data_IF_727389606711
#
_entry.id   IF_727389606711
#
_cell.length_a   1.000
_cell.length_b   1.000
_cell.length_c   1.000
_cell.angle_alpha   90.00
_cell.angle_beta   90.00
_cell.angle_gamma   90.00
#
_symmetry.space_group_name_H-M   'P 1'
#
loop_
_entity.id
_entity.type
_entity.pdbx_description
1 polymer ?
#
# COMPACT_ATOMS: atom_id res chain seq x y z
N UNK A 1 11.91 -16.56 -3.53
CA UNK A 1 10.97 -17.13 -4.38
C UNK A 1 9.57 -15.61 -4.15
N UNK A 2 9.28 -15.57 -3.07
CA UNK A 2 8.23 -14.36 -2.58
C UNK A 2 8.44 -13.08 -2.73
N UNK A 3 9.81 -12.80 -2.91
CA UNK A 3 9.94 -10.97 -3.20
C UNK A 3 9.92 -10.68 -4.97
N UNK A 4 9.24 -11.79 -5.86
CA UNK A 4 9.25 -11.67 -6.92
C UNK A 4 7.65 -11.88 -7.44
N UNK A 5 7.13 -12.10 -6.22
CA UNK A 5 5.53 -11.71 -6.32
C UNK A 5 4.91 -10.00 -6.59
N UNK A 6 5.73 -9.26 -5.55
CA UNK A 6 5.35 -7.86 -5.40
C UNK A 6 5.54 -7.24 -7.01
N UNK A 7 6.63 -7.18 -7.39
CA UNK A 7 6.59 -6.10 -9.09
C UNK A 7 5.54 -6.65 -10.21
N UNK A 8 5.28 -8.44 -9.72
CA UNK A 8 4.10 -8.55 -10.38
C UNK A 8 2.52 -8.22 -10.12
N UNK A 9 2.53 -7.99 -8.68
CA UNK A 9 1.04 -7.46 -7.75
C UNK A 9 1.18 -6.24 -8.37
N UNK A 10 2.42 -5.49 -8.19
CA UNK A 10 1.89 -3.49 -8.07
C UNK A 10 2.09 -3.54 -9.71
N UNK A 11 2.52 -4.52 -10.91
CA UNK A 11 2.17 -4.08 -12.24
C UNK A 11 0.62 -4.64 -12.37
N UNK A 12 -0.09 -5.75 -11.99
CA UNK A 12 -1.25 -5.65 -12.37
C UNK A 12 -2.30 -4.67 -11.39
N UNK A 13 -2.19 -4.20 -10.17
CA UNK A 13 -2.44 -3.21 -9.73
C UNK A 13 -2.91 -2.10 -10.28
N UNK A 14 -1.93 -1.52 -10.84
CA UNK A 14 -1.63 -0.75 -11.61
C UNK A 14 -2.52 -0.67 -13.10
N UNK A 15 -2.11 -1.71 -13.32
CA UNK A 15 -3.01 -2.08 -14.71
C UNK A 15 -4.24 -2.03 -14.39
N UNK A 16 -5.41 -2.53 -13.69
CA UNK A 16 -6.16 -2.42 -12.99
C UNK A 16 -6.90 -1.22 -12.57
N UNK A 17 -6.05 -0.09 -11.60
CA UNK A 17 -6.19 0.59 -11.79
C UNK A 17 -6.57 2.12 -13.08
N UNK A 18 -5.41 1.42 -13.66
CA UNK A 18 -5.37 2.52 -15.05
C UNK A 18 -7.08 2.26 -15.90
N UNK A 19 -6.95 1.40 -15.83
CA UNK A 19 -8.43 0.66 -16.45
C UNK A 19 -9.78 1.00 -15.72
N UNK A 20 -9.67 1.07 -14.45
CA UNK A 20 -10.89 1.29 -13.80
C UNK A 20 -11.00 3.34 -13.56
N UNK A 21 -9.85 3.70 -13.42
CA UNK A 21 -10.32 5.26 -14.09
C UNK A 21 -10.45 5.77 -15.27
N UNK A 22 -9.96 4.92 -16.43
CA UNK A 22 -10.45 5.13 -17.72
C UNK A 22 -11.95 5.16 -18.21
N UNK A 23 -12.43 4.05 -17.21
CA UNK A 23 -13.84 3.28 -17.58
C UNK A 23 -15.08 4.67 -16.70
N UNK A 24 -14.16 5.11 -15.45
CA UNK A 24 -14.99 6.27 -14.56
C UNK A 24 -14.67 7.13 -15.56
N UNK A 25 -13.54 8.20 -16.16
CA UNK A 25 -13.79 8.87 -16.69
C UNK A 25 -14.37 8.96 -18.40
N UNK A 26 -14.80 7.96 -18.81
CA UNK A 26 -15.70 7.16 -19.96
C UNK A 26 -17.16 7.41 -19.58
N UNK A 27 -17.52 7.11 -18.15
CA UNK A 27 -19.17 7.36 -17.63
C UNK A 27 -19.24 8.74 -16.66
N UNK A 28 -18.26 9.60 -16.81
CA UNK A 28 -18.47 10.75 -16.42
C UNK A 28 -19.43 11.27 -17.14
N UNK A 29 -20.83 12.25 -16.56
CA UNK A 29 -21.51 12.49 -17.86
C UNK A 29 -21.60 14.08 -17.42
N UNK A 30 -21.83 15.22 -17.92
CA UNK A 30 -21.43 16.29 -17.69
C UNK A 30 -22.42 16.85 -16.11
N UNK A 31 -24.22 16.15 -15.90
CA UNK A 31 -24.38 16.31 -15.05
C UNK A 31 -23.82 15.91 -13.71
N UNK A 32 -22.56 14.79 -13.91
CA UNK A 32 -21.84 14.78 -12.59
C UNK A 32 -20.43 15.82 -12.10
N UNK A 33 -20.59 16.92 -12.74
CA UNK A 33 -19.91 17.85 -12.29
C UNK A 33 -20.26 18.20 -10.87
N UNK A 34 -19.59 18.01 -10.06
CA UNK A 34 -19.95 18.93 -8.42
C UNK A 34 -20.44 20.56 -8.79
N UNK A 35 -21.34 20.75 -7.93
CA UNK A 35 -21.72 22.39 -7.99
C UNK A 35 -21.97 22.69 -6.64
N UNK A 36 -21.23 24.03 -6.51
CA UNK A 36 -21.76 24.42 -5.04
C UNK A 36 -23.16 24.22 -4.11
N UNK A 37 -23.80 23.71 -5.38
CA UNK A 37 -25.40 23.16 -4.72
C UNK A 37 -25.61 21.58 -4.54
N UNK A 38 -24.60 20.63 -4.98
CA UNK A 38 -24.36 19.89 -5.43
C UNK A 38 -22.83 18.34 -5.11
N UNK A 39 -22.90 18.64 -3.71
CA UNK A 39 -21.74 18.52 -3.25
C UNK A 39 -21.52 16.77 -2.52
N UNK A 40 -22.62 16.09 -3.40
CA UNK A 40 -22.73 14.71 -2.61
C UNK A 40 -21.94 13.70 -3.94
N UNK A 41 -21.33 12.70 -3.13
CA UNK A 41 -20.52 12.11 -4.50
C UNK A 41 -21.41 10.94 -5.04
N UNK A 42 -21.15 10.78 -6.47
CA UNK A 42 -21.84 10.07 -7.69
C UNK A 42 -21.56 8.41 -7.69
N UNK A 43 -22.66 7.39 -7.42
CA UNK A 43 -22.32 6.74 -8.32
C UNK A 43 -21.85 6.44 -9.50
N UNK A 44 -20.99 5.90 -10.31
CA UNK A 44 -20.22 5.50 -11.48
C UNK A 44 -20.62 4.25 -11.84
N UNK A 45 -21.22 3.97 -12.81
CA UNK A 45 -20.85 2.78 -13.63
C UNK A 45 -19.89 2.21 -13.83
N UNK A 46 -18.80 0.72 -13.65
CA UNK A 46 -17.95 0.48 -14.11
C UNK A 46 -18.02 -0.74 -13.92
N UNK A 47 -17.02 -1.61 -14.27
CA UNK A 47 -17.11 -3.06 -15.00
C UNK A 47 -17.19 -3.65 -13.30
N UNK A 48 -17.79 -4.63 -13.28
CA UNK A 48 -18.10 -4.95 -11.55
C UNK A 48 -16.87 -6.31 -11.27
N UNK A 49 -16.89 -6.93 -12.24
CA UNK A 49 -15.30 -7.66 -12.28
C UNK A 49 -14.11 -7.16 -12.49
N UNK A 50 -13.94 -5.52 -12.92
CA UNK A 50 -12.61 -4.90 -12.63
C UNK A 50 -12.42 -4.53 -11.41
N UNK A 51 -13.48 -3.71 -10.75
CA UNK A 51 -13.30 -3.61 -9.42
C UNK A 51 -13.35 -4.57 -8.42
N UNK A 52 -13.78 -5.82 -8.74
CA UNK A 52 -12.99 -6.78 -7.56
C UNK A 52 -11.63 -7.43 -7.84
N UNK A 53 -11.08 -7.18 -9.49
CA UNK A 53 -10.12 -7.63 -9.77
C UNK A 53 -8.91 -6.61 -8.81
N UNK A 54 -9.67 -5.04 -8.76
CA UNK A 54 -8.21 -4.57 -8.43
C UNK A 54 -8.64 -4.98 -6.07
N UNK A 55 -9.88 -4.71 -5.81
CA UNK A 55 -9.73 -5.07 -4.83
C UNK A 55 -9.03 -6.41 -4.11
N UNK A 56 -8.99 -7.14 -5.31
CA UNK A 56 -8.22 -8.97 -4.52
C UNK A 56 -6.54 -8.49 -5.19
N UNK A 57 -6.41 -7.83 -5.87
CA UNK A 57 -5.21 -7.90 -5.58
C UNK A 57 -4.38 -6.48 -5.48
N UNK A 58 -4.77 -5.82 -4.36
CA UNK A 58 -4.79 -4.68 -3.17
C UNK A 58 -4.63 -5.89 -2.38
N UNK A 59 -5.63 -6.21 -1.99
CA UNK A 59 -5.49 -7.39 -1.01
C UNK A 59 -3.97 -8.01 -0.84
N UNK A 60 -3.93 -8.82 -2.12
CA UNK A 60 -2.60 -9.75 -2.46
C UNK A 60 -1.48 -8.79 -2.15
N UNK A 61 -1.64 -7.77 -2.44
CA UNK A 61 -0.28 -7.25 -2.44
C UNK A 61 0.01 -6.53 -0.93
N UNK A 62 -0.86 -6.27 -0.48
CA UNK A 62 -0.64 -5.83 0.91
C UNK A 62 0.05 -7.37 1.85
N UNK A 63 -0.89 -8.29 1.71
CA UNK A 63 -0.88 -9.21 2.75
C UNK A 63 1.05 -9.55 2.26
N UNK A 64 0.91 -10.11 0.92
CA UNK A 64 2.23 -10.29 0.34
C UNK A 64 3.81 -9.46 1.25
N UNK A 65 3.53 -8.11 0.72
CA UNK A 65 4.41 -7.00 1.64
C UNK A 65 4.27 -7.46 2.80
N UNK A 66 3.91 -7.29 3.74
CA UNK A 66 3.71 -7.60 5.38
C UNK A 66 4.35 -9.10 5.72
N UNK A 67 4.06 -10.13 5.04
CA UNK A 67 4.53 -11.31 5.07
C UNK A 67 6.10 -11.32 4.78
N UNK A 68 6.50 -10.63 3.64
CA UNK A 68 7.97 -10.49 2.92
C UNK A 68 8.44 -9.67 4.23
N UNK A 69 8.36 -8.70 4.93
CA UNK A 69 8.76 -7.80 6.44
C UNK A 69 8.98 -8.88 7.42
N UNK A 70 7.74 -9.33 7.24
CA UNK A 70 8.12 -10.36 8.54
C UNK A 70 9.23 -11.64 8.33
N UNK A 71 9.26 -12.45 7.15
CA UNK A 71 10.44 -12.93 6.86
C UNK A 71 11.78 -12.44 7.09
N UNK A 72 11.83 -10.93 6.40
CA UNK A 72 13.13 -10.02 6.25
C UNK A 72 13.83 -9.91 8.01
N UNK A 73 12.43 -9.73 9.00
CA UNK A 73 12.68 -9.46 10.27
C UNK A 73 13.34 -10.89 10.54
N UNK A 74 12.72 -11.92 10.44
CA UNK A 74 13.29 -13.33 10.83
C UNK A 74 14.68 -13.56 9.99
N UNK A 75 15.01 -13.41 8.95
CA UNK A 75 16.39 -14.18 8.36
C UNK A 75 17.44 -12.37 8.88
N UNK A 76 16.72 -11.11 9.27
CA UNK A 76 17.81 -10.32 10.08
C UNK A 76 18.44 -11.68 11.31
N UNK A 77 17.35 -11.70 12.52
CA UNK A 77 17.61 -12.72 13.36
C UNK A 77 18.71 -13.45 13.25
N UNK A 78 18.13 -14.60 12.32
CA UNK A 78 18.68 -15.62 12.03
C UNK A 78 20.10 -15.21 11.97
N UNK A 79 20.66 -14.45 10.92
CA UNK A 79 22.00 -13.93 10.62
C UNK A 79 22.78 -13.24 12.02
N UNK A 80 22.30 -12.45 12.45
CA UNK A 80 22.93 -11.94 13.65
C UNK A 80 23.20 -12.90 14.85
N UNK A 81 21.72 -14.04 15.10
CA UNK A 81 22.28 -15.46 15.97
C UNK A 81 23.43 -15.81 15.53
N UNK A 82 23.75 -16.34 14.05
CA UNK A 82 24.76 -17.26 13.36
C UNK A 82 26.16 -16.43 13.82
N UNK A 83 26.44 -15.45 13.54
CA UNK A 83 27.69 -14.33 13.69
C UNK A 83 27.47 -14.43 15.25
N UNK A 84 27.23 -14.60 16.16
CA UNK A 84 26.89 -14.58 17.80
C UNK A 84 27.01 -13.24 18.30
N UNK A 85 26.35 -12.26 17.51
CA UNK A 85 25.59 -10.81 17.73
C UNK A 85 24.13 -11.15 17.84
N UNK A 86 23.63 -11.81 18.63
CA UNK A 86 22.45 -11.83 18.85
C UNK A 86 20.97 -10.76 19.13
N UNK A 87 20.20 -10.46 18.15
CA UNK A 87 19.49 -8.88 18.53
C UNK A 87 18.41 -9.18 18.72
N UNK A 88 17.87 -8.55 20.06
CA UNK A 88 15.95 -7.87 20.35
C UNK A 88 14.94 -7.35 19.54
N UNK A 89 13.95 -7.47 19.92
CA UNK A 89 12.84 -6.55 18.87
C UNK A 89 13.42 -5.19 18.69
N UNK A 90 13.79 -4.37 19.94
CA UNK A 90 14.12 -3.21 20.09
C UNK A 90 15.28 -2.80 19.16
N UNK A 91 16.65 -3.60 19.16
CA UNK A 91 17.56 -3.34 18.78
C UNK A 91 17.43 -3.70 16.99
N UNK A 92 16.39 -4.61 16.42
CA UNK A 92 15.70 -4.56 15.15
C UNK A 92 15.12 -3.40 14.84
N UNK A 93 14.24 -2.99 15.67
CA UNK A 93 13.90 -1.66 15.29
C UNK A 93 14.57 -0.02 14.93
N UNK A 94 15.56 0.00 16.40
CA UNK A 94 16.90 0.71 15.99
C UNK A 94 17.60 0.53 14.87
N UNK A 95 17.51 -0.59 14.39
CA UNK A 95 18.51 -0.45 13.21
C UNK A 95 17.52 -0.47 12.14
N UNK A 96 16.38 -0.89 11.83
CA UNK A 96 15.84 -0.71 10.20
C UNK A 96 15.33 0.88 10.57
N UNK A 97 14.98 1.41 11.84
CA UNK A 97 14.88 3.26 11.44
C UNK A 97 15.94 3.94 11.37
N UNK A 98 16.82 3.33 11.98
CA UNK A 98 18.12 4.12 11.42
C UNK A 98 18.62 3.91 9.80
N UNK A 99 18.40 2.81 9.01
CA UNK A 99 18.54 2.32 7.96
C UNK A 99 17.41 3.63 7.04
N UNK A 100 16.02 3.85 7.56
CA UNK A 100 15.39 4.70 7.23
C UNK A 100 15.78 6.04 7.42
N UNK A 101 16.05 6.65 8.30
CA UNK A 101 16.69 8.04 8.89
C UNK A 101 17.81 8.16 8.21
N UNK A 102 18.69 7.41 7.80
CA UNK A 102 19.87 7.49 6.61
C UNK A 102 19.38 7.50 4.79
N UNK A 103 18.35 7.11 4.79
CA UNK A 103 18.63 6.79 3.64
C UNK A 103 17.37 8.10 3.05
N UNK A 104 16.88 8.90 4.01
CA UNK A 104 15.67 10.00 3.53
C UNK A 104 14.26 9.19 3.54
N UNK A 105 14.03 7.90 4.24
CA UNK A 105 12.86 7.61 3.68
C UNK A 105 11.95 7.26 5.26
N UNK A 106 10.85 7.80 4.77
CA UNK A 106 9.50 8.21 5.64
C UNK A 106 9.31 7.10 6.94
N UNK A 107 9.79 6.56 7.96
CA UNK A 107 9.81 5.64 8.79
C UNK A 107 7.94 5.15 8.86
N UNK A 108 7.52 6.13 8.91
CA UNK A 108 5.96 6.13 8.86
C UNK A 108 5.10 5.06 7.96
N UNK A 109 5.95 4.44 6.82
CA UNK A 109 5.50 3.72 5.95
C UNK A 109 5.08 2.24 6.36
N UNK A 110 5.86 1.72 7.59
CA UNK A 110 5.98 0.46 8.35
C UNK A 110 4.23 0.82 8.96
N UNK A 111 4.03 1.85 9.33
CA UNK A 111 2.90 2.05 10.66
C UNK A 111 1.84 2.38 9.44
N UNK A 112 1.85 2.82 7.71
CA UNK A 112 1.22 3.34 6.89
C UNK A 112 0.70 1.11 6.33
N UNK A 113 2.10 0.33 6.33
CA UNK A 113 1.65 -1.17 6.23
C UNK A 113 0.79 -1.53 6.93
N UNK A 114 0.76 -1.89 8.14
CA UNK A 114 0.38 -1.96 9.12
C UNK A 114 -1.53 -1.41 9.27
N UNK A 115 -1.84 -0.37 9.04
CA UNK A 115 -2.63 0.55 8.92
C UNK A 115 -3.59 0.03 7.50
N UNK A 116 -2.89 0.06 5.83
CA UNK A 116 -3.78 -0.57 5.33
C UNK A 116 -3.54 -2.00 5.18
N UNK A 117 -2.93 -2.95 5.71
CA UNK A 117 -3.39 -4.92 6.42
C UNK A 117 -4.60 -4.68 6.97
N UNK A 118 -4.78 -3.95 8.11
CA UNK A 118 -6.29 -4.03 9.02
C UNK A 118 -7.31 -3.25 8.54
N UNK A 119 -6.88 -2.19 7.71
CA UNK A 119 -8.01 -1.63 6.87
C UNK A 119 -8.72 -2.99 5.67
N UNK A 120 -7.80 -3.20 5.02
CA UNK A 120 -8.08 -4.50 3.82
C UNK A 120 -8.15 -5.73 4.45
N UNK A 121 -7.87 -6.12 5.87
CA UNK A 121 -8.16 -8.06 6.06
C UNK A 121 -9.17 -7.75 6.98
N UNK A 122 -9.98 -6.06 7.70
CA UNK A 122 -10.52 -6.43 8.98
C UNK A 122 -12.09 -5.38 8.91
N UNK A 123 -11.93 -4.72 7.81
CA UNK A 123 -13.09 -4.12 7.34
C UNK A 123 -14.21 -4.53 6.30
N UNK A 124 -15.33 -4.47 6.14
CA UNK A 124 -16.52 -6.05 5.80
C UNK A 124 -16.18 -5.54 3.84
N UNK A 125 -17.38 -5.28 3.48
CA UNK A 125 -17.26 -4.79 1.98
C UNK A 125 -16.10 -3.32 1.82
N UNK A 126 -15.23 -3.71 1.02
CA UNK A 126 -14.48 -2.73 0.34
C UNK A 126 -15.06 -2.09 -0.93
N UNK A 127 -15.47 -0.56 -0.41
CA UNK A 127 -15.94 0.26 -1.34
C UNK A 127 -14.84 0.83 -1.90
N UNK A 128 -15.17 1.01 -3.20
CA UNK A 128 -14.04 2.06 -4.39
C UNK A 128 -14.67 3.30 -4.40
N UNK A 129 -13.59 4.31 -3.82
CA UNK A 129 -14.20 5.63 -4.58
C UNK A 129 -12.84 6.71 -4.93
N UNK A 130 -13.25 7.60 -5.71
CA UNK A 130 -12.04 7.51 -7.08
C UNK A 130 -12.37 9.57 -6.55
N UNK A 131 -11.00 10.10 -6.14
CA UNK A 131 -11.05 11.58 -5.90
C UNK A 131 -10.68 11.71 -7.01
N UNK A 132 -11.80 12.81 -7.62
CA UNK A 132 -11.35 13.49 -8.76
C UNK A 132 -11.26 14.88 -8.55
N UNK A 133 -10.61 15.33 -6.89
CA UNK A 133 -10.93 16.66 -6.50
C UNK A 133 -9.34 17.56 -7.35
N UNK A 134 -8.50 16.72 -7.62
CA UNK A 134 -7.32 17.16 -8.25
C UNK A 134 -6.82 16.08 -9.79
N UNK A 135 -5.91 16.22 -10.27
CA UNK A 135 -5.81 15.70 -11.50
C UNK A 135 -4.10 14.84 -10.69
N UNK A 136 -3.51 13.90 -11.20
CA UNK A 136 -4.05 12.62 -11.69
C UNK A 136 -5.19 12.27 -10.78
N UNK A 137 -6.17 11.77 -10.78
CA UNK A 137 -7.09 11.17 -9.75
C UNK A 137 -7.08 10.20 -9.09
N UNK A 138 -7.48 9.91 -7.69
CA UNK A 138 -6.64 9.05 -6.89
C UNK A 138 -7.88 8.44 -6.44
N UNK A 139 -7.38 6.79 -6.24
CA UNK A 139 -8.40 5.89 -6.22
C UNK A 139 -8.42 5.50 -4.41
N UNK A 140 -9.81 5.89 -4.30
CA UNK A 140 -10.08 5.56 -2.44
C UNK A 140 -10.36 4.42 -1.94
N UNK A 141 -9.90 3.58 -1.23
CA UNK A 141 -10.36 2.58 -0.27
C UNK A 141 -11.58 3.30 0.51
N UNK A 142 -12.63 2.79 0.63
CA UNK A 142 -13.70 3.26 1.40
C UNK A 142 -14.09 2.01 2.02
N UNK A 143 -14.22 2.08 3.74
CA UNK A 143 -14.97 1.31 5.06
C UNK A 143 -16.39 0.79 4.58
N UNK A 144 -17.05 2.16 4.48
CA UNK A 144 -18.73 2.04 4.63
C UNK A 144 -19.21 2.94 2.86
N UNK A 145 -20.34 2.77 2.64
CA UNK A 145 -20.67 3.32 1.60
C UNK A 145 -21.19 4.64 1.69
N UNK A 146 -19.58 5.70 1.95
CA UNK A 146 -19.86 7.01 2.32
C UNK A 146 -20.00 8.00 1.35
N UNK A 147 -21.17 9.37 1.26
CA UNK A 147 -20.34 10.21 0.21
C UNK A 147 -19.12 10.72 0.23
N UNK A 148 -18.78 11.40 1.31
CA UNK A 148 -17.87 11.95 1.25
C UNK A 148 -16.97 11.27 2.31
N UNK A 149 -15.93 10.63 2.07
CA UNK A 149 -15.19 9.81 3.38
C UNK A 149 -13.99 10.58 4.12
N UNK A 150 -14.16 10.84 5.28
CA UNK A 150 -12.90 11.59 5.81
C UNK A 150 -11.96 10.80 5.83
N UNK A 151 -10.17 10.95 5.90
CA UNK A 151 -9.06 10.50 6.14
C UNK A 151 -9.07 8.97 7.03
N UNK A 152 -9.96 9.26 8.02
CA UNK A 152 -10.36 7.76 8.91
C UNK A 152 -11.11 6.49 8.10
N UNK A 153 -11.85 7.39 6.64
CA UNK A 153 -12.80 6.11 6.17
C UNK A 153 -12.27 5.53 4.86
N UNK A 154 -11.04 6.81 4.44
CA UNK A 154 -10.54 5.94 3.58
C UNK A 154 -8.89 6.20 3.43
N UNK A 155 -8.45 4.69 2.86
CA UNK A 155 -7.77 4.56 2.17
C UNK A 155 -6.92 5.14 1.05
N UNK A 156 -5.63 5.60 0.17
CA UNK A 156 -5.82 6.05 -0.92
C UNK A 156 -4.96 5.44 -1.14
N UNK A 157 -4.46 4.85 -2.50
CA UNK A 157 -3.99 4.01 -3.14
C UNK A 157 -2.70 4.80 -3.03
N UNK A 158 -2.71 6.05 -3.49
CA UNK A 158 -0.77 7.05 -3.70
C UNK A 158 -0.36 6.76 -2.24
N UNK A 159 -1.07 6.23 -1.75
CA UNK A 159 -0.08 5.77 0.19
C UNK A 159 0.93 4.65 -0.40
N UNK A 160 0.39 3.69 -1.27
CA UNK A 160 0.88 2.34 -1.64
C UNK A 160 2.25 2.19 -2.02
N UNK A 161 2.03 3.27 -2.99
CA UNK A 161 3.55 3.91 -3.56
C UNK A 161 4.27 4.60 -2.60
N UNK A 162 4.31 4.73 -1.54
CA UNK A 162 4.69 4.62 -0.17
C UNK A 162 5.56 3.78 0.53
N UNK A 163 4.44 2.95 0.96
CA UNK A 163 4.68 1.37 1.44
C UNK A 163 5.87 0.73 0.61
N UNK A 164 5.29 0.88 -0.65
CA UNK A 164 6.17 0.49 -2.07
C UNK A 164 7.95 0.77 -1.79
N UNK A 165 8.53 1.92 -2.42
CA UNK A 165 9.42 2.72 -1.83
C UNK A 165 9.95 2.62 -0.62
N UNK A 166 9.24 2.57 0.47
CA UNK A 166 9.68 1.96 2.02
C UNK A 166 10.13 0.96 1.87
N UNK A 167 9.53 -0.03 1.58
CA UNK A 167 9.75 -1.77 1.56
C UNK A 167 11.23 -2.22 0.33
N UNK A 168 11.02 -1.06 -0.60
CA UNK A 168 12.39 -1.70 -1.56
C UNK A 168 13.45 -1.26 -0.82
N UNK A 169 13.63 0.20 -0.29
CA UNK A 169 14.41 0.84 0.48
C UNK A 169 14.88 -0.10 1.63
N UNK A 170 14.06 -0.71 2.30
CA UNK A 170 14.71 -1.56 3.07
C UNK A 170 15.21 -2.66 3.30
N UNK A 171 14.78 -3.25 2.05
CA UNK A 171 15.20 -5.20 1.48
C UNK A 171 16.68 -4.54 1.32
N UNK A 172 16.84 -2.93 -0.06
CA UNK A 172 18.41 -2.52 0.03
C UNK A 172 19.23 -2.23 1.39
N UNK A 173 18.98 -2.02 2.71
CA UNK A 173 19.37 -1.74 3.22
C UNK A 173 19.70 -2.54 4.54
N UNK A 174 18.94 -3.69 4.03
CA UNK A 174 19.36 -5.07 4.70
C UNK A 174 20.30 -5.86 4.64
N UNK A 175 20.05 -5.81 2.79
CA UNK A 175 20.86 -6.72 1.97
C UNK A 175 22.63 -5.92 2.19
N UNK A 176 22.66 -4.49 2.47
CA UNK A 176 23.62 -3.85 2.70
C UNK A 176 24.14 -4.44 4.45
N UNK A 177 23.82 -4.24 4.89
CA UNK A 177 23.42 -4.35 6.65
C UNK A 177 24.27 -5.78 6.72
N UNK A 178 23.67 -6.94 6.36
CA UNK A 178 24.46 -8.36 6.11
C UNK A 178 25.27 -9.06 5.67
N UNK A 179 25.33 -7.83 4.18
CA UNK A 179 27.25 -8.04 3.33
C UNK A 179 28.26 -7.86 4.81
N UNK A 180 27.62 -6.66 5.17
CA UNK A 180 28.94 -6.31 6.16
C UNK A 180 28.84 -7.16 7.06
N UNK A 181 27.84 -7.66 8.24
CA UNK A 181 28.11 -8.40 9.18
C UNK A 181 28.61 -9.48 8.35
N UNK A 182 28.29 -10.14 7.74
CA UNK A 182 29.37 -11.65 7.00
C UNK A 182 30.51 -11.51 6.41
N UNK A 183 31.57 -10.22 6.19
CA UNK A 183 32.84 -9.98 5.84
C UNK A 183 33.33 -9.54 6.88
#
# INVERSE_FOLDING_TARGET
MRLNLLPSLIGRLNSDMELLLEQARGAMQPEHVFTPRHQDAIALQVDDHLKYLVICNLHAFVSELDACMDHMKQFMETVHDYVGQPIDDLKRKEIINGWMAADGIDPKWVVRLAGARNYVAHTGPLYLGIDISNEPWDLLLLKDNVAIPTPKQCFRLTELDRIARGFTACKAALQRHLMTLLS
#
